data_IF_701058517620
#
_entry.id   IF_701058517620
#
_cell.length_a   1.000
_cell.length_b   1.000
_cell.length_c   1.000
_cell.angle_alpha   90.00
_cell.angle_beta   90.00
_cell.angle_gamma   90.00
#
_symmetry.space_group_name_H-M   'P 1'
#
loop_
_entity.id
_entity.type
_entity.pdbx_description
1 polymer ?
#
# COMPACT_ATOMS: atom_id res chain seq x y z
N UNK A 1 31.10 -51.82 13.88
CA UNK A 1 30.12 -51.34 13.99
C UNK A 1 30.04 -49.75 13.57
N UNK A 2 29.28 -49.91 12.38
CA UNK A 2 28.99 -48.58 12.25
C UNK A 2 28.05 -47.42 13.22
N UNK A 3 28.35 -46.54 13.73
CA UNK A 3 27.85 -46.06 14.27
C UNK A 3 26.48 -45.28 14.43
N UNK A 4 25.55 -46.00 14.27
CA UNK A 4 24.53 -45.22 13.08
C UNK A 4 23.23 -44.75 13.84
N UNK A 5 22.25 -43.71 14.01
CA UNK A 5 21.48 -43.33 14.74
C UNK A 5 20.38 -43.62 13.85
N UNK A 6 18.99 -43.55 14.60
CA UNK A 6 17.66 -43.74 14.17
C UNK A 6 16.89 -42.22 14.01
N UNK A 7 16.50 -41.99 13.10
CA UNK A 7 15.84 -41.06 12.77
C UNK A 7 15.00 -39.78 13.98
N UNK A 8 14.85 -40.50 14.96
CA UNK A 8 13.89 -40.43 16.13
C UNK A 8 15.36 -39.92 16.83
N UNK A 9 16.37 -40.25 16.56
CA UNK A 9 17.32 -40.13 17.83
C UNK A 9 18.26 -38.55 16.93
N UNK A 10 18.36 -38.47 15.79
CA UNK A 10 19.10 -37.91 15.05
C UNK A 10 18.37 -35.86 15.49
N UNK A 11 16.62 -36.36 14.85
CA UNK A 11 15.78 -34.91 15.76
C UNK A 11 15.75 -34.66 16.63
N UNK A 12 16.25 -35.85 17.83
CA UNK A 12 16.33 -35.45 19.20
C UNK A 12 17.53 -34.54 19.03
N UNK A 13 18.84 -35.35 18.95
CA UNK A 13 20.19 -34.06 18.95
C UNK A 13 19.55 -33.19 18.28
N UNK A 14 19.07 -32.25 17.03
CA UNK A 14 19.06 -31.27 16.38
C UNK A 14 17.83 -30.42 17.26
N UNK A 15 17.37 -30.99 17.79
CA UNK A 15 16.35 -30.18 18.89
C UNK A 15 16.96 -29.89 20.15
N UNK A 16 18.09 -30.58 20.83
CA UNK A 16 18.92 -30.30 22.03
C UNK A 16 20.18 -28.95 21.53
N UNK A 17 20.34 -29.44 20.11
CA UNK A 17 21.56 -28.03 19.70
C UNK A 17 20.92 -27.30 19.94
N UNK A 18 19.73 -27.18 19.04
CA UNK A 18 18.84 -25.39 18.97
C UNK A 18 18.75 -25.18 20.23
N UNK A 19 18.27 -26.08 21.24
CA UNK A 19 17.64 -25.28 22.26
C UNK A 19 18.48 -24.80 23.02
N UNK A 20 19.57 -25.68 23.02
CA UNK A 20 20.90 -25.11 23.59
C UNK A 20 21.41 -23.71 23.20
N UNK A 21 21.70 -23.40 21.65
CA UNK A 21 22.30 -22.69 20.96
C UNK A 21 21.57 -21.50 21.02
N UNK A 22 20.01 -21.64 21.20
CA UNK A 22 19.26 -20.30 20.98
C UNK A 22 18.76 -20.59 22.10
N UNK A 23 18.90 -20.39 23.78
CA UNK A 23 18.21 -20.60 24.23
C UNK A 23 17.65 -19.50 25.13
N UNK A 24 17.77 -17.98 24.63
CA UNK A 24 17.49 -16.47 24.69
C UNK A 24 16.43 -16.37 23.68
N UNK A 25 15.55 -15.44 23.65
CA UNK A 25 15.06 -15.17 22.32
C UNK A 25 15.93 -13.87 21.57
N UNK A 26 15.62 -14.19 20.44
CA UNK A 26 16.43 -13.32 18.89
C UNK A 26 15.65 -12.40 18.64
N UNK A 27 16.24 -11.17 18.10
CA UNK A 27 15.71 -10.50 16.92
C UNK A 27 15.60 -10.69 15.72
N UNK A 28 14.83 -10.97 14.69
CA UNK A 28 14.99 -11.04 13.52
C UNK A 28 14.02 -10.22 12.44
N UNK A 29 14.72 -9.95 11.43
CA UNK A 29 13.91 -9.12 10.42
C UNK A 29 13.69 -9.68 9.32
N UNK A 30 12.10 -9.72 9.13
CA UNK A 30 11.85 -10.48 8.06
C UNK A 30 10.91 -9.79 7.21
N UNK A 31 10.10 -10.22 6.06
CA UNK A 31 8.97 -9.90 5.50
C UNK A 31 8.27 -10.89 5.61
N UNK A 32 6.42 -10.48 6.25
CA UNK A 32 5.28 -11.36 6.18
C UNK A 32 5.20 -11.64 4.64
N UNK A 33 4.99 -12.47 4.15
CA UNK A 33 4.63 -13.47 3.03
C UNK A 33 3.15 -13.63 3.17
N UNK A 34 2.80 -14.49 4.06
CA UNK A 34 1.15 -14.71 4.54
C UNK A 34 1.02 -14.86 6.05
N UNK A 35 -0.03 -13.80 6.20
CA UNK A 35 -0.33 -14.23 7.52
C UNK A 35 -2.28 -14.51 7.63
N UNK A 36 -2.37 -15.76 8.90
CA UNK A 36 -3.45 -16.43 8.79
C UNK A 36 -3.87 -16.75 10.14
N UNK A 37 -4.45 -16.31 10.65
CA UNK A 37 -5.30 -16.50 12.10
C UNK A 37 -6.73 -17.45 11.90
N UNK A 38 -6.11 -18.82 13.08
CA UNK A 38 -7.40 -19.71 12.71
C UNK A 38 -8.13 -19.22 13.81
N UNK A 39 -9.48 -20.33 14.06
CA UNK A 39 -10.59 -19.99 15.00
C UNK A 39 -10.24 -20.26 16.75
N UNK A 40 -8.81 -21.12 16.62
CA UNK A 40 -8.35 -20.59 18.09
C UNK A 40 -7.64 -19.82 18.42
N UNK A 41 -7.44 -18.43 17.47
CA UNK A 41 -7.24 -17.07 17.69
C UNK A 41 -5.41 -17.07 17.67
N UNK A 42 -4.79 -18.49 17.33
CA UNK A 42 -3.18 -18.47 17.17
C UNK A 42 -3.39 -17.45 15.72
N UNK A 43 -1.77 -17.08 15.45
CA UNK A 43 -1.53 -16.42 13.98
C UNK A 43 -0.58 -17.09 13.80
N UNK A 44 -0.40 -17.78 12.50
CA UNK A 44 0.31 -18.55 11.61
C UNK A 44 0.67 -17.54 10.93
N UNK A 45 2.32 -16.95 10.69
CA UNK A 45 2.88 -16.28 9.69
C UNK A 45 3.74 -17.15 8.74
N UNK A 46 4.27 -16.84 7.55
CA UNK A 46 5.04 -17.22 6.70
C UNK A 46 6.25 -16.08 6.42
N UNK A 47 7.50 -15.88 7.43
CA UNK A 47 8.11 -15.11 6.99
C UNK A 47 9.29 -15.44 5.99
N UNK A 48 9.46 -14.34 5.17
CA UNK A 48 10.44 -14.37 4.48
C UNK A 48 11.71 -13.66 4.32
N UNK A 49 12.96 -13.36 3.67
CA UNK A 49 13.41 -12.44 3.47
C UNK A 49 14.05 -12.78 1.87
N UNK A 50 13.83 -11.75 1.38
CA UNK A 50 13.91 -11.38 -0.57
C UNK A 50 15.33 -10.77 -0.58
N UNK A 51 15.98 -11.68 -1.59
CA UNK A 51 17.06 -11.07 -2.22
C UNK A 51 17.00 -10.53 -3.77
N UNK A 52 17.48 -9.27 -3.63
CA UNK A 52 17.53 -8.67 -4.69
C UNK A 52 16.43 -8.69 -5.53
N UNK A 53 16.57 -7.95 -6.99
CA UNK A 53 15.41 -7.70 -7.70
C UNK A 53 14.90 -8.86 -8.23
N UNK A 54 15.45 -10.18 -7.93
CA UNK A 54 14.31 -11.17 -8.72
C UNK A 54 13.42 -11.80 -8.06
N UNK A 55 12.95 -11.41 -7.11
CA UNK A 55 11.65 -11.69 -5.98
C UNK A 55 11.68 -13.25 -5.30
N UNK A 56 12.88 -13.84 -5.42
CA UNK A 56 13.24 -15.25 -4.84
C UNK A 56 13.84 -15.09 -3.92
N UNK A 57 12.92 -15.60 -2.72
CA UNK A 57 12.78 -15.69 -1.56
C UNK A 57 14.99 -16.37 -1.02
N UNK A 58 15.75 -15.48 -0.54
CA UNK A 58 17.26 -16.05 0.36
C UNK A 58 16.96 -17.08 1.26
N UNK A 59 15.59 -16.58 2.63
CA UNK A 59 15.44 -17.24 3.46
C UNK A 59 13.99 -17.45 3.73
N UNK A 60 13.26 -18.71 4.11
CA UNK A 60 11.70 -19.06 4.72
C UNK A 60 11.54 -19.27 5.93
N UNK A 61 10.77 -18.74 6.53
CA UNK A 61 10.45 -19.62 7.68
C UNK A 61 9.19 -19.40 8.15
N UNK A 62 8.19 -21.05 9.42
CA UNK A 62 7.34 -20.84 9.47
C UNK A 62 7.34 -19.93 10.91
N UNK A 63 6.70 -18.79 11.43
CA UNK A 63 5.97 -18.27 12.43
C UNK A 63 4.76 -19.05 13.05
N UNK A 64 4.45 -18.39 14.22
CA UNK A 64 3.63 -18.65 15.17
C UNK A 64 3.49 -17.52 15.82
N UNK A 65 2.45 -16.51 15.83
CA UNK A 65 1.83 -15.77 17.54
C UNK A 65 0.61 -16.36 18.45
N UNK A 66 1.01 -16.96 19.04
CA UNK A 66 0.24 -17.88 20.10
C UNK A 66 -0.84 -16.60 20.66
N UNK A 67 -2.71 -17.10 20.96
CA UNK A 67 -3.39 -16.30 20.94
C UNK A 67 -3.60 -15.74 22.00
N UNK A 68 -2.19 -15.67 23.32
CA UNK A 68 -2.19 -14.96 24.33
C UNK A 68 -1.61 -13.96 24.41
N UNK A 69 -0.88 -13.86 23.46
CA UNK A 69 0.28 -13.33 22.84
C UNK A 69 0.00 -12.02 22.19
N UNK A 70 -0.92 -12.18 20.71
CA UNK A 70 -1.56 -11.79 19.57
C UNK A 70 -2.54 -11.07 19.64
N UNK A 71 -3.66 -10.88 20.29
CA UNK A 71 -4.10 -9.86 20.58
C UNK A 71 -3.09 -8.36 21.53
N UNK A 72 -2.40 -8.53 22.02
CA UNK A 72 -1.54 -7.17 22.47
C UNK A 72 -0.26 -7.10 21.63
N UNK A 73 -0.15 -7.79 21.22
CA UNK A 73 1.00 -7.70 19.90
C UNK A 73 0.27 -6.40 18.54
N UNK A 74 -0.86 -7.43 17.97
CA UNK A 74 -1.05 -6.76 16.66
C UNK A 74 -2.16 -5.75 17.64
N UNK A 75 -2.86 -5.11 18.65
CA UNK A 75 -3.37 -4.00 18.97
C UNK A 75 -2.22 -2.92 19.17
N UNK A 76 -1.12 -3.31 19.77
CA UNK A 76 -0.01 -2.48 19.58
C UNK A 76 0.95 -2.29 18.45
N UNK A 77 0.63 -3.17 17.85
CA UNK A 77 1.76 -2.62 16.79
C UNK A 77 0.45 -1.95 15.50
N UNK A 78 -0.93 -2.00 15.53
CA UNK A 78 -1.99 -1.61 14.89
C UNK A 78 -2.00 -0.34 15.57
N UNK A 79 -1.87 0.42 16.97
CA UNK A 79 -2.04 1.38 17.47
C UNK A 79 -0.54 2.81 17.06
N UNK A 80 0.63 1.82 17.32
CA UNK A 80 1.57 2.36 17.04
C UNK A 80 1.98 2.88 15.16
N UNK A 81 1.41 2.00 14.41
CA UNK A 81 2.17 1.77 13.07
C UNK A 81 0.78 2.12 12.12
N UNK A 82 -0.91 2.90 13.05
CA UNK A 82 -1.99 2.60 12.11
C UNK A 82 -2.31 1.44 11.41
N UNK A 83 -1.34 0.37 11.14
CA UNK A 83 -1.50 -0.80 10.64
C UNK A 83 -2.17 -2.10 10.76
N UNK A 84 -2.39 -2.86 10.51
CA UNK A 84 -2.58 -4.25 10.91
C UNK A 84 -1.41 -4.80 10.53
N UNK A 85 -0.79 -6.13 11.51
CA UNK A 85 -0.22 -7.12 10.52
C UNK A 85 -0.63 -7.58 9.26
N UNK A 86 0.03 -7.67 8.26
CA UNK A 86 -0.47 -8.24 6.39
C UNK A 86 0.90 -8.33 6.12
N UNK A 87 0.54 -9.25 4.86
CA UNK A 87 1.32 -9.91 3.94
C UNK A 87 1.98 -7.97 3.73
N UNK A 88 3.38 -8.47 2.79
CA UNK A 88 3.80 -7.15 2.59
C UNK A 88 4.70 -6.77 3.36
N UNK A 89 4.34 -6.97 4.95
CA UNK A 89 4.79 -5.93 5.46
C UNK A 89 6.35 -6.25 6.52
N UNK A 90 6.92 -5.24 6.62
CA UNK A 90 8.86 -6.09 7.06
C UNK A 90 8.55 -5.76 8.80
N UNK A 91 8.83 -6.99 9.54
CA UNK A 91 8.73 -6.94 10.83
C UNK A 91 9.95 -6.86 11.19
N UNK A 92 10.20 -6.37 12.42
CA UNK A 92 11.38 -6.98 13.51
C UNK A 92 11.00 -7.46 14.99
N UNK A 93 11.11 -8.80 14.41
CA UNK A 93 10.11 -9.63 15.46
C UNK A 93 10.96 -10.56 16.45
N UNK A 94 11.05 -10.47 17.84
CA UNK A 94 11.79 -11.00 18.78
C UNK A 94 11.19 -12.62 18.61
N UNK A 95 11.75 -13.25 18.61
CA UNK A 95 11.44 -14.86 18.26
C UNK A 95 12.13 -15.63 19.18
N UNK A 96 11.60 -16.77 19.38
CA UNK A 96 11.95 -18.05 20.22
C UNK A 96 12.02 -18.89 19.21
N UNK A 97 13.23 -19.37 18.90
CA UNK A 97 13.44 -20.79 17.67
C UNK A 97 12.56 -22.02 18.64
N UNK A 98 12.06 -22.77 17.68
CA UNK A 98 11.57 -23.89 18.26
C UNK A 98 11.79 -24.71 16.75
N UNK A 99 11.93 -26.03 17.30
CA UNK A 99 11.86 -27.29 16.47
C UNK A 99 11.24 -28.07 17.24
N UNK A 100 10.25 -29.09 16.39
CA UNK A 100 9.42 -30.64 16.51
C UNK A 100 9.96 -31.72 15.53
N UNK A 101 10.41 -32.74 16.28
CA UNK A 101 10.50 -33.62 15.48
C UNK A 101 9.98 -34.20 13.89
N UNK A 102 8.34 -33.81 14.26
CA UNK A 102 7.65 -34.03 13.32
C UNK A 102 7.32 -32.42 12.22
N UNK A 103 7.19 -31.44 12.88
CA UNK A 103 7.10 -30.59 12.06
C UNK A 103 7.97 -29.26 11.84
N UNK A 104 9.17 -29.56 12.46
CA UNK A 104 10.80 -29.56 11.93
C UNK A 104 10.55 -27.89 12.51
N UNK A 105 11.51 -26.90 11.66
CA UNK A 105 12.06 -25.35 12.30
C UNK A 105 10.63 -24.71 12.78
N UNK A 106 10.32 -23.90 13.62
CA UNK A 106 9.38 -22.92 13.45
C UNK A 106 10.06 -21.41 14.77
N UNK A 107 9.26 -20.55 13.98
CA UNK A 107 9.62 -19.48 15.54
C UNK A 107 8.10 -19.25 16.33
N UNK A 108 8.78 -18.94 16.69
CA UNK A 108 7.39 -18.58 18.10
C UNK A 108 7.61 -16.82 18.40
N UNK A 109 6.80 -16.23 17.79
CA UNK A 109 7.21 -14.18 17.75
C UNK A 109 6.22 -14.22 19.45
N UNK A 110 7.21 -13.72 20.10
CA UNK A 110 7.12 -13.43 21.55
C UNK A 110 6.67 -12.05 21.54
N UNK A 111 7.39 -10.70 20.43
CA UNK A 111 6.97 -9.46 20.39
C UNK A 111 7.49 -9.15 18.85
N UNK A 112 6.77 -7.79 18.77
CA UNK A 112 7.43 -7.13 17.19
C UNK A 112 7.31 -5.35 17.37
N UNK A 113 8.47 -4.86 16.60
CA UNK A 113 8.94 -3.42 17.04
C UNK A 113 8.48 -2.83 16.07
N UNK A 114 7.20 -1.83 16.41
CA UNK A 114 6.81 -0.74 15.02
C UNK A 114 7.61 -0.02 14.74
N UNK A 115 8.53 0.47 15.64
CA UNK A 115 9.48 1.52 14.97
C UNK A 115 9.85 0.92 14.15
N UNK A 116 10.44 -0.42 13.67
CA UNK A 116 11.35 -0.49 12.84
C UNK A 116 10.37 -0.88 11.45
N UNK A 117 9.29 -1.39 11.25
CA UNK A 117 8.42 -1.20 10.29
C UNK A 117 8.21 0.52 9.79
N UNK A 118 7.68 1.43 10.53
CA UNK A 118 7.35 2.66 10.46
C UNK A 118 8.92 3.62 9.96
N UNK A 119 10.13 2.63 10.29
CA UNK A 119 11.28 3.50 9.80
C UNK A 119 11.94 2.79 8.44
N UNK A 120 11.32 1.30 7.96
CA UNK A 120 11.48 0.66 6.89
C UNK A 120 10.56 1.20 5.98
N UNK A 121 8.94 1.68 6.33
CA UNK A 121 7.99 2.08 5.41
C UNK A 121 8.25 3.18 4.83
N UNK A 122 9.23 4.45 5.87
CA UNK A 122 9.72 5.92 5.08
C UNK A 122 11.25 5.64 4.66
N UNK A 123 11.55 4.78 4.75
CA UNK A 123 13.01 4.18 3.83
C UNK A 123 12.77 4.11 2.45
N UNK A 124 11.59 3.33 2.25
CA UNK A 124 10.92 2.70 1.10
C UNK A 124 10.40 4.15 0.76
N UNK A 125 9.62 4.78 0.90
CA UNK A 125 9.32 5.88 0.58
C UNK A 125 9.99 7.00 -0.71
N UNK A 126 11.33 7.16 0.68
CA UNK A 126 12.48 7.89 -0.13
C UNK A 126 13.41 7.71 -0.93
N UNK A 127 13.13 5.71 -1.03
CA UNK A 127 14.12 5.42 -2.38
C UNK A 127 13.24 5.78 -3.31
N UNK A 128 12.01 5.51 -3.02
CA UNK A 128 10.66 6.16 -4.50
C UNK A 128 11.12 7.06 -4.71
N UNK A 129 11.09 8.50 -4.07
CA UNK A 129 10.90 9.71 -4.71
C UNK A 129 12.60 9.88 -4.95
N UNK A 130 13.85 8.90 -4.57
CA UNK A 130 15.03 9.00 -5.04
C UNK A 130 15.26 8.87 -6.31
N UNK A 131 14.72 7.32 -6.38
CA UNK A 131 14.38 6.85 -7.88
C UNK A 131 13.95 7.40 -9.24
N UNK A 132 12.40 8.16 -8.71
CA UNK A 132 11.60 8.79 -9.83
C UNK A 132 12.37 10.32 -10.22
N UNK A 133 13.42 10.86 -9.20
CA UNK A 133 14.17 11.93 -9.67
C UNK A 133 14.76 11.85 -10.64
N UNK A 134 16.24 10.86 -9.79
CA UNK A 134 16.95 10.31 -11.10
C UNK A 134 16.50 9.98 -12.48
N UNK A 135 15.56 9.22 -12.56
CA UNK A 135 15.21 8.88 -13.74
C UNK A 135 14.18 10.22 -14.40
N UNK A 136 14.30 11.25 -13.83
CA UNK A 136 13.97 12.45 -14.53
C UNK A 136 12.36 12.37 -14.92
N UNK A 137 11.56 11.82 -14.24
CA UNK A 137 9.89 11.60 -14.97
C UNK A 137 8.92 11.99 -13.17
N UNK A 138 9.87 12.64 -12.20
CA UNK A 138 9.20 13.32 -11.10
C UNK A 138 7.98 14.38 -11.04
N UNK A 139 8.47 15.61 -12.16
CA UNK A 139 7.68 16.39 -13.03
C UNK A 139 6.83 16.48 -14.15
N UNK A 140 7.04 14.87 -14.90
CA UNK A 140 5.72 15.31 -16.11
C UNK A 140 4.72 14.86 -15.89
N UNK A 141 3.98 14.52 -14.93
CA UNK A 141 2.68 14.67 -14.98
C UNK A 141 2.10 16.06 -14.52
N UNK A 142 2.97 16.45 -13.42
CA UNK A 142 2.46 18.22 -13.28
C UNK A 142 2.79 19.26 -14.23
N UNK A 143 3.19 18.57 -15.65
CA UNK A 143 3.72 19.68 -16.49
C UNK A 143 2.74 19.44 -17.49
N UNK A 144 1.60 18.50 -17.56
CA UNK A 144 0.82 18.38 -18.58
C UNK A 144 -0.44 19.29 -18.42
N UNK A 145 -0.45 19.77 -19.75
CA UNK A 145 -1.56 21.06 -19.91
C UNK A 145 -2.77 20.17 -19.79
N UNK A 146 -3.34 21.09 -18.58
CA UNK A 146 -4.86 20.73 -18.07
C UNK A 146 -5.50 21.99 -18.99
N UNK A 147 -6.51 21.13 -19.49
CA UNK A 147 -7.93 21.73 -20.75
C UNK A 147 -8.59 22.95 -19.58
N UNK A 148 -8.50 24.25 -19.77
CA UNK A 148 -9.70 24.77 -19.74
C UNK A 148 -11.02 24.45 -18.93
N UNK A 149 -11.54 23.47 -19.70
CA UNK A 149 -12.68 22.89 -19.51
C UNK A 149 -12.31 21.48 -19.47
N UNK A 150 -12.51 21.30 -18.07
CA UNK A 150 -12.71 19.78 -17.64
C UNK A 150 -14.10 19.08 -17.17
N UNK A 151 -15.05 18.17 -18.24
CA UNK A 151 -16.05 18.08 -18.27
C UNK A 151 -15.82 16.11 -18.27
N UNK A 152 -15.29 15.63 -18.67
CA UNK A 152 -15.09 13.92 -19.21
C UNK A 152 -13.81 13.67 -18.27
N UNK A 153 -14.36 12.62 -17.22
CA UNK A 153 -13.36 12.76 -16.15
C UNK A 153 -13.69 11.14 -16.11
N UNK A 154 -12.11 10.47 -16.10
CA UNK A 154 -12.20 8.84 -15.73
C UNK A 154 -11.91 8.90 -14.02
N UNK A 155 -12.46 8.21 -13.22
CA UNK A 155 -12.35 7.89 -11.84
C UNK A 155 -11.40 6.74 -11.94
N UNK A 156 -10.25 6.70 -11.08
CA UNK A 156 -9.64 5.40 -10.68
C UNK A 156 -10.39 5.35 -8.87
N UNK A 157 -11.23 4.27 -8.54
CA UNK A 157 -11.30 4.46 -7.22
C UNK A 157 -12.41 2.90 -7.62
N UNK A 158 -12.54 2.69 -5.69
CA UNK A 158 -13.25 1.32 -5.41
C UNK A 158 -15.43 1.75 -5.50
N UNK A 159 -15.92 1.20 -6.48
CA UNK A 159 -17.24 1.74 -6.22
C UNK A 159 -18.12 1.88 -5.30
N UNK A 160 -17.30 0.53 -4.48
CA UNK A 160 -18.34 1.27 -3.21
C UNK A 160 -17.35 1.95 -2.35
N UNK A 161 -16.36 2.74 -2.26
CA UNK A 161 -16.24 3.54 -1.24
C UNK A 161 -16.68 4.96 -1.28
N UNK A 162 -16.86 5.08 0.04
CA UNK A 162 -17.69 6.42 0.46
C UNK A 162 -17.15 7.76 -0.26
N UNK A 163 -15.54 7.85 -0.25
CA UNK A 163 -15.31 8.60 -1.11
C UNK A 163 -15.87 8.86 -2.73
N UNK A 164 -15.83 7.93 -3.16
CA UNK A 164 -16.60 7.74 -4.72
C UNK A 164 -17.71 8.54 -4.48
N UNK A 165 -18.51 8.07 -3.93
CA UNK A 165 -20.11 8.19 -3.78
C UNK A 165 -20.39 10.23 -3.31
N UNK A 166 -19.09 10.11 -1.93
CA UNK A 166 -19.28 11.83 -1.80
C UNK A 166 -18.95 12.78 -2.79
N UNK A 167 -17.87 12.09 -4.09
CA UNK A 167 -17.35 12.50 -5.00
C UNK A 167 -18.18 13.01 -6.30
N UNK A 168 -19.07 12.07 -6.64
CA UNK A 168 -20.28 12.54 -7.72
C UNK A 168 -21.50 12.79 -6.59
N UNK A 169 -21.79 12.86 -5.31
CA UNK A 169 -22.92 13.46 -4.78
C UNK A 169 -22.42 15.41 -4.65
N UNK A 170 -21.01 15.30 -4.59
CA UNK A 170 -21.05 16.78 -4.50
C UNK A 170 -20.58 17.26 -6.10
N UNK A 171 -20.10 16.63 -6.99
CA UNK A 171 -20.42 17.21 -8.39
C UNK A 171 -22.00 17.69 -8.96
N UNK A 172 -22.61 16.52 -8.55
CA UNK A 172 -23.80 16.32 -8.84
C UNK A 172 -24.91 17.70 -8.30
N UNK A 173 -24.06 18.30 -7.25
CA UNK A 173 -24.93 19.84 -6.81
C UNK A 173 -24.62 20.68 -7.64
N UNK A 174 -23.61 20.60 -8.63
CA UNK A 174 -23.27 21.88 -9.61
C UNK A 174 -24.20 21.48 -10.72
N UNK A 175 -23.87 22.95 -11.18
CA UNK A 175 -24.88 23.45 -12.37
C UNK A 175 -24.38 22.89 -13.61
N UNK A 176 -22.48 22.09 -13.66
CA UNK A 176 -21.98 21.74 -14.53
C UNK A 176 -22.42 20.27 -14.98
N UNK A 177 -22.23 20.04 -16.17
CA UNK A 177 -22.12 18.18 -16.97
C UNK A 177 -21.15 17.83 -16.38
N UNK A 178 -21.08 17.20 -15.81
CA UNK A 178 -19.77 16.00 -15.86
C UNK A 178 -19.96 14.65 -16.08
N UNK A 179 -19.71 14.58 -16.96
CA UNK A 179 -19.17 13.17 -17.73
C UNK A 179 -18.22 12.11 -16.94
N UNK A 180 -18.71 11.26 -15.88
CA UNK A 180 -18.17 10.24 -15.39
C UNK A 180 -18.10 8.60 -15.75
N UNK A 181 -16.75 8.63 -16.07
CA UNK A 181 -16.37 6.86 -16.23
C UNK A 181 -15.65 6.39 -15.05
N UNK A 182 -16.47 5.85 -13.95
CA UNK A 182 -15.50 4.84 -12.95
C UNK A 182 -14.41 3.55 -13.94
N UNK A 183 -13.61 3.67 -13.27
CA UNK A 183 -12.13 2.55 -13.74
C UNK A 183 -12.27 1.55 -12.13
N UNK A 184 -13.23 0.74 -12.11
CA UNK A 184 -12.97 0.39 -10.31
C UNK A 184 -11.86 -0.46 -10.53
N UNK A 185 -11.29 -0.08 -9.25
CA UNK A 185 -9.99 -0.60 -8.17
C UNK A 185 -10.17 -0.56 -7.05
N UNK A 186 -9.32 -1.88 -6.56
CA UNK A 186 -8.96 -1.93 -4.95
C UNK A 186 -8.03 -0.56 -4.68
N UNK A 187 -8.55 -0.12 -3.93
CA UNK A 187 -7.63 0.90 -3.22
C UNK A 187 -7.23 1.08 -1.78
N UNK A 188 -7.36 -0.76 -1.42
CA UNK A 188 -6.48 -0.92 -0.35
C UNK A 188 -6.04 -2.63 -0.04
N UNK A 189 -5.05 -3.27 0.48
CA UNK A 189 -4.22 -4.15 0.64
C UNK A 189 -3.43 -4.88 -0.20
N UNK A 190 -2.78 -6.07 -0.07
CA UNK A 190 -1.87 -6.53 -0.78
C UNK A 190 -2.37 -6.12 -2.63
N UNK A 191 -3.27 -6.05 -2.98
CA UNK A 191 -4.09 -6.16 -4.59
C UNK A 191 -4.20 -5.18 -5.00
N UNK A 192 -4.39 -3.51 -4.36
CA UNK A 192 -4.15 -2.37 -4.55
C UNK A 192 -3.31 -1.66 -5.95
N UNK A 193 -2.14 -1.82 -5.50
CA UNK A 193 -1.23 -1.36 -6.80
C UNK A 193 -1.64 -1.71 -7.52
N UNK A 194 -1.60 -3.37 -7.92
CA UNK A 194 -1.61 -3.85 -9.73
C UNK A 194 -3.04 -3.14 -9.64
N UNK A 195 -4.39 -3.35 -9.15
CA UNK A 195 -5.57 -2.70 -9.58
C UNK A 195 -5.74 -1.51 -10.02
N UNK A 196 -4.73 -0.51 -9.19
CA UNK A 196 -5.01 1.01 -9.55
C UNK A 196 -3.92 0.76 -11.13
N UNK A 197 -2.67 0.13 -11.10
CA UNK A 197 -2.27 0.23 -12.27
C UNK A 197 -2.98 -0.27 -13.68
N UNK A 198 -3.22 -1.53 -13.52
CA UNK A 198 -4.39 -1.88 -14.30
C UNK A 198 -5.65 -0.99 -14.89
N UNK A 199 -6.26 -0.32 -14.02
CA UNK A 199 -7.33 0.72 -14.06
C UNK A 199 -6.39 1.86 -14.85
N UNK A 200 -5.32 2.80 -14.65
CA UNK A 200 -4.67 3.35 -15.54
C UNK A 200 -4.21 2.94 -16.91
N UNK A 201 -4.28 1.90 -17.18
CA UNK A 201 -3.56 0.96 -17.97
C UNK A 201 -4.91 1.44 -19.11
N UNK A 202 -6.69 0.64 -18.51
CA UNK A 202 -7.30 0.88 -19.36
C UNK A 202 -7.63 2.75 -19.16
N UNK A 203 -7.70 3.22 -18.80
CA UNK A 203 -7.24 4.60 -18.97
C UNK A 203 -6.79 4.90 -20.11
N UNK A 204 -5.73 4.94 -20.26
CA UNK A 204 -4.77 5.25 -21.16
C UNK A 204 -5.19 4.87 -22.52
N UNK A 205 -6.01 3.26 -22.75
CA UNK A 205 -5.77 2.68 -24.34
C UNK A 205 -7.68 3.74 -24.35
N UNK A 206 -8.05 4.49 -23.72
CA UNK A 206 -8.86 5.19 -24.06
C UNK A 206 -9.06 6.92 -23.48
N UNK A 207 -7.76 7.34 -23.70
CA UNK A 207 -7.07 8.63 -23.04
C UNK A 207 -7.85 10.14 -24.02
N UNK A 208 -8.54 9.87 -25.07
CA UNK A 208 -9.14 10.69 -25.82
C UNK A 208 -10.45 11.00 -25.78
N UNK A 209 -11.04 9.82 -24.92
CA UNK A 209 -12.64 10.15 -24.23
C UNK A 209 -12.48 10.83 -22.86
N UNK A 210 -10.99 11.77 -22.42
CA UNK A 210 -11.32 11.89 -21.20
C UNK A 210 -10.06 13.00 -21.22
N UNK A 211 -10.48 14.63 -20.49
CA UNK A 211 -9.82 15.44 -20.37
C UNK A 211 -8.63 15.62 -18.49
N UNK A 212 -9.33 14.48 -17.99
CA UNK A 212 -8.19 14.08 -16.70
C UNK A 212 -8.36 12.69 -16.19
N UNK A 213 -7.88 12.96 -15.39
CA UNK A 213 -7.75 11.58 -14.22
C UNK A 213 -7.90 11.81 -12.50
N UNK A 214 -8.85 11.31 -12.11
CA UNK A 214 -9.59 11.69 -10.57
C UNK A 214 -9.13 10.15 -10.04
N UNK A 215 -7.94 10.10 -9.16
CA UNK A 215 -7.45 9.37 -8.71
C UNK A 215 -7.95 9.52 -6.57
N UNK A 216 -9.02 8.92 -6.77
CA UNK A 216 -9.61 9.01 -4.99
C UNK A 216 -9.50 7.77 -4.22
N UNK A 217 -9.11 8.04 -3.34
CA UNK A 217 -9.87 6.79 -2.03
C UNK A 217 -10.74 7.07 -1.12
N UNK A 218 -11.92 6.22 -0.42
CA UNK A 218 -12.74 6.39 0.29
C UNK A 218 -12.00 6.36 1.86
N UNK A 219 -12.70 7.13 2.40
CA UNK A 219 -12.41 7.06 4.06
C UNK A 219 -11.55 5.68 4.58
N UNK A 220 -10.26 5.52 5.32
CA UNK A 220 -9.76 4.32 5.78
C UNK A 220 -8.52 4.83 6.84
N UNK A 221 -7.86 3.67 7.01
CA UNK A 221 -6.69 3.87 8.11
C UNK A 221 -5.42 4.46 6.96
N UNK A 222 -4.85 5.12 7.94
CA UNK A 222 -3.46 5.68 7.60
C UNK A 222 -2.54 4.66 6.87
N UNK A 223 -2.58 3.64 7.42
CA UNK A 223 -1.87 2.48 6.98
C UNK A 223 -2.25 2.02 5.41
N UNK A 224 -3.64 2.16 4.96
CA UNK A 224 -3.89 1.65 3.78
C UNK A 224 -3.00 2.72 2.82
N UNK A 225 -2.15 3.84 2.84
CA UNK A 225 -1.88 4.66 2.40
C UNK A 225 -0.09 4.22 1.45
N UNK A 226 0.30 3.25 2.36
CA UNK A 226 1.17 2.62 1.90
C UNK A 226 1.65 2.42 0.40
N UNK A 227 0.58 1.72 -0.16
CA UNK A 227 0.44 1.44 -1.59
C UNK A 227 0.76 2.45 -2.81
N UNK A 228 0.22 4.02 -2.42
CA UNK A 228 0.46 5.20 -2.61
C UNK A 228 1.74 5.51 -2.65
N UNK A 229 2.56 4.81 -1.97
CA UNK A 229 4.56 5.25 -1.75
C UNK A 229 5.02 4.41 -3.14
N UNK A 230 4.48 3.18 -3.43
CA UNK A 230 4.77 2.28 -3.99
C UNK A 230 5.89 2.47 -5.44
N UNK A 231 6.63 2.20 -5.72
CA UNK A 231 7.44 2.76 -7.32
C UNK A 231 7.04 2.34 -8.55
N UNK A 232 6.18 1.65 -8.79
CA UNK A 232 5.55 1.10 -9.86
C UNK A 232 4.12 2.20 -10.01
N UNK A 233 3.55 1.79 -9.49
CA UNK A 233 2.35 3.22 -9.17
C UNK A 233 2.68 4.24 -9.14
N UNK A 234 3.60 4.79 -9.00
CA UNK A 234 4.15 6.78 -8.76
C UNK A 234 4.82 6.83 -9.98
N UNK A 235 5.69 5.89 -10.33
CA UNK A 235 6.01 5.35 -11.87
C UNK A 235 4.71 5.89 -13.40
N UNK A 236 3.66 5.52 -12.64
CA UNK A 236 2.52 5.42 -13.67
C UNK A 236 2.00 6.50 -14.21
N UNK A 237 1.77 7.09 -12.37
CA UNK A 237 1.35 8.22 -12.13
C UNK A 237 2.10 9.29 -13.11
N UNK A 238 3.48 9.57 -12.30
CA UNK A 238 4.04 10.19 -12.75
C UNK A 238 4.37 10.83 -14.57
N UNK A 239 4.32 9.70 -15.41
CA UNK A 239 4.45 9.71 -16.45
C UNK A 239 3.15 9.49 -17.60
N UNK A 240 2.12 9.78 -16.65
CA UNK A 240 0.39 9.04 -17.21
C UNK A 240 0.22 10.51 -18.42
N UNK A 241 -0.13 10.06 -19.52
CA UNK A 241 -0.30 11.20 -20.63
C UNK A 241 -1.52 12.37 -20.47
N UNK A 242 -2.80 11.80 -19.15
CA UNK A 242 -3.24 13.09 -19.16
C UNK A 242 -3.11 13.39 -17.86
N UNK A 243 -3.24 14.93 -17.02
CA UNK A 243 -3.58 15.16 -15.66
C UNK A 243 -4.23 14.51 -14.93
N UNK A 244 -3.29 13.60 -13.97
CA UNK A 244 -3.95 12.99 -12.74
C UNK A 244 -4.40 14.24 -11.67
N UNK A 245 -5.42 14.39 -10.75
CA UNK A 245 -6.30 14.66 -10.17
C UNK A 245 -5.90 13.62 -8.71
N UNK A 246 -5.68 13.91 -7.42
CA UNK A 246 -5.65 13.15 -6.41
C UNK A 246 -6.32 13.19 -5.47
N UNK A 247 -6.98 12.59 -4.48
CA UNK A 247 -7.72 12.84 -3.19
C UNK A 247 -7.62 11.61 -2.49
N UNK A 248 -6.30 11.46 -2.43
CA UNK A 248 -5.63 10.02 -1.70
C UNK A 248 -5.73 10.66 0.09
N UNK A 249 -5.18 11.13 0.17
CA UNK A 249 -4.91 11.76 1.71
C UNK A 249 -5.34 12.73 2.71
N UNK A 250 -5.28 12.35 3.94
CA UNK A 250 -5.32 13.65 5.12
C UNK A 250 -4.03 14.74 5.02
N UNK A 251 -4.37 15.74 6.03
CA UNK A 251 -3.28 16.53 6.22
C UNK A 251 -2.13 16.58 7.06
N UNK A 252 -1.52 15.17 6.99
CA UNK A 252 -0.63 14.96 7.90
C UNK A 252 0.25 13.86 7.09
N UNK A 253 0.00 13.48 5.95
CA UNK A 253 0.33 12.33 4.90
C UNK A 253 0.61 12.29 3.54
N UNK A 254 0.91 13.44 3.12
CA UNK A 254 1.32 13.00 1.34
C UNK A 254 1.75 12.23 1.01
N UNK A 255 1.00 11.50 0.07
CA UNK A 255 1.73 10.42 -0.49
C UNK A 255 2.93 10.89 -1.73
N UNK A 256 3.66 9.39 -1.84
CA UNK A 256 4.85 9.83 -3.47
C UNK A 256 3.50 10.12 -4.68
N UNK A 257 2.16 9.15 -4.12
CA UNK A 257 1.32 9.46 -5.52
C UNK A 257 0.84 10.85 -5.69
N UNK A 258 0.88 11.92 -4.98
CA UNK A 258 0.15 12.91 -4.49
C UNK A 258 1.17 13.73 -5.03
N UNK A 259 2.34 13.49 -4.45
CA UNK A 259 3.54 14.20 -5.02
C UNK A 259 3.60 14.37 -6.54
N UNK A 260 3.33 13.57 -7.35
CA UNK A 260 3.92 13.07 -8.33
C UNK A 260 2.88 13.67 -9.57
N UNK A 261 1.66 13.40 -8.68
CA UNK A 261 0.13 13.66 -9.73
C UNK A 261 0.38 15.38 -10.06
N UNK A 262 -0.28 15.95 -11.25
CA UNK A 262 -0.48 16.87 -11.80
C UNK A 262 -1.46 17.97 -10.48
N UNK A 263 -2.37 17.63 -9.76
CA UNK A 263 -2.56 18.67 -8.27
C UNK A 263 -3.28 17.11 -7.05
N UNK A 264 -3.03 17.79 -6.34
CA UNK A 264 -2.94 17.04 -4.96
C UNK A 264 -4.13 17.74 -4.17
N UNK A 265 -5.11 16.99 -3.94
CA UNK A 265 -5.81 17.60 -3.01
C UNK A 265 -6.32 16.59 -1.65
N UNK A 266 -7.14 17.32 -0.81
CA UNK A 266 -6.63 16.71 0.79
C UNK A 266 -7.88 15.20 0.63
N UNK A 267 -8.97 15.63 -0.01
CA UNK A 267 -10.03 14.42 -0.28
C UNK A 267 -10.99 14.44 -1.48
N UNK A 268 -12.09 13.40 -1.73
CA UNK A 268 -12.38 13.57 -2.63
C UNK A 268 -13.44 14.59 -3.01
N UNK A 269 -13.91 15.04 -1.93
CA UNK A 269 -14.97 16.41 -1.52
C UNK A 269 -14.01 17.66 -1.76
N UNK A 270 -12.79 17.71 -1.89
CA UNK A 270 -11.70 18.73 -2.11
C UNK A 270 -11.69 18.61 -3.51
N UNK A 271 -11.42 17.36 -4.56
CA UNK A 271 -11.16 17.31 -6.16
C UNK A 271 -12.66 17.69 -6.32
N UNK A 272 -13.88 17.21 -6.31
CA UNK A 272 -15.28 17.86 -6.94
C UNK A 272 -15.11 19.44 -6.46
N UNK A 273 -15.11 19.90 -5.15
CA UNK A 273 -14.97 21.42 -5.18
C UNK A 273 -14.39 22.45 -6.27
N UNK A 274 -12.89 21.47 -6.06
CA UNK A 274 -11.90 22.49 -6.96
C UNK A 274 -12.00 21.89 -8.78
N UNK A 275 -12.86 21.12 -9.15
CA UNK A 275 -13.26 20.52 -10.87
C UNK A 275 -14.39 22.20 -10.84
N UNK A 276 -15.03 22.12 -9.55
CA UNK A 276 -16.31 23.20 -9.97
C UNK A 276 -15.75 24.20 -9.86
N UNK A 277 -14.96 24.66 -9.13
CA UNK A 277 -14.36 26.17 -9.27
C UNK A 277 -13.66 26.47 -9.99
N UNK A 278 -12.85 25.41 -10.74
CA UNK A 278 -12.33 25.38 -12.28
C UNK A 278 -13.50 26.06 -13.71
N UNK A 279 -14.60 25.34 -13.69
CA UNK A 279 -15.37 25.47 -14.42
C UNK A 279 -16.14 27.07 -14.59
N UNK A 280 -16.38 27.07 -12.80
CA UNK A 280 -16.62 28.89 -12.60
C UNK A 280 -15.83 30.12 -12.90
N UNK A 281 -14.64 29.45 -12.79
CA UNK A 281 -14.05 30.89 -13.09
C UNK A 281 -13.92 30.79 -15.46
N UNK A 282 -13.91 29.40 -15.78
CA UNK A 282 -14.23 29.41 -16.66
C UNK A 282 -15.33 30.42 -17.46
N UNK A 283 -16.71 30.24 -16.73
CA UNK A 283 -17.92 30.74 -17.49
C UNK A 283 -17.28 32.16 -16.66
N UNK A 284 -17.11 33.07 -15.66
CA UNK A 284 -16.67 33.95 -15.42
C UNK A 284 -16.09 34.68 -16.42
N UNK A 285 -15.42 34.20 -16.84
CA UNK A 285 -14.21 34.68 -18.63
C UNK A 285 -14.78 35.11 -19.49
N UNK A 286 -15.71 33.76 -19.77
CA UNK A 286 -16.82 33.59 -21.06
C UNK A 286 -17.10 35.03 -20.89
N UNK A 287 -17.98 35.23 -20.58
CA UNK A 287 -19.39 36.72 -19.31
C UNK A 287 -18.20 37.57 -19.63
N UNK A 288 -16.78 37.97 -19.57
CA UNK A 288 -16.08 39.29 -19.25
C UNK A 288 -15.85 39.63 -20.69
N UNK A 289 -14.89 38.22 -21.94
CA UNK A 289 -15.32 38.15 -23.09
C UNK A 289 -16.06 38.75 -23.95
N UNK A 290 -17.45 38.29 -23.60
CA UNK A 290 -18.69 38.61 -24.23
C UNK A 290 -18.96 40.17 -24.27
N UNK A 291 -18.58 40.70 -23.13
CA UNK A 291 -19.13 42.34 -23.24
C UNK A 291 -18.15 43.12 -23.79
#
# INVERSE_FOLDING_TARGET
MQNHLTLSQLQKLVKATLDEAFALPVWVSAEIAEIKINYSGHCYLELVEKGGDNGVPLSQARAVIWRTAYARIAGYFEAETGQRLAAGIRILARVMISYHELYGFSLNILDIDPTFTLGDMERQRQITIERLQREGVWDINRENPLPQVVQRIAIVSSRQAAGYQDFCKELGKSPYAFSLTLFDAFMQGAGAEDSIVAALDAVADRMDDFDAVVLIRGGGSASDLNCFNAYRLCAHIAQFPLPILTGIGHDKDTSVADMVAHTALKTPTAVAGWLVERMTGVEGWLDTAAL
#
